data_IF_983846260992
#
_entry.id   IF_983846260992
#
_cell.length_a   1.000
_cell.length_b   1.000
_cell.length_c   1.000
_cell.angle_alpha   90.00
_cell.angle_beta   90.00
_cell.angle_gamma   90.00
#
_symmetry.space_group_name_H-M   'P 1'
#
loop_
_entity.id
_entity.type
_entity.pdbx_description
1 polymer ?
#
# COMPACT_ATOMS: atom_id res chain seq x y z
N UNK A 1 1.02 11.56 -2.35
CA UNK A 1 0.22 11.68 -1.37
C UNK A 1 -0.94 12.84 -1.78
N UNK A 2 -0.27 14.48 -1.35
CA UNK A 2 -0.16 15.71 -1.94
C UNK A 2 -1.20 15.64 -3.78
N UNK A 3 -0.89 14.61 -4.44
CA UNK A 3 -1.40 14.61 -5.60
C UNK A 3 -2.64 13.92 -5.69
N UNK A 4 -2.64 13.13 -5.02
CA UNK A 4 -3.83 12.03 -4.97
C UNK A 4 -4.89 12.74 -4.21
N UNK A 5 -4.61 13.58 -3.18
CA UNK A 5 -5.18 14.61 -2.31
C UNK A 5 -6.06 15.06 -2.88
N UNK A 6 -5.52 16.12 -3.69
CA UNK A 6 -5.72 17.33 -4.95
C UNK A 6 -6.68 16.41 -5.98
N UNK A 7 -6.27 15.53 -6.39
CA UNK A 7 -7.36 14.83 -7.26
C UNK A 7 -8.90 14.71 -6.82
N UNK A 8 -8.61 14.02 -5.35
CA UNK A 8 -10.14 13.17 -4.47
C UNK A 8 -10.51 14.80 -4.47
N UNK A 9 -10.03 15.84 -3.47
CA UNK A 9 -10.95 16.98 -2.95
C UNK A 9 -11.12 17.77 -4.54
N UNK A 10 -10.59 17.64 -5.64
CA UNK A 10 -10.77 18.46 -6.73
C UNK A 10 -10.80 19.52 -6.72
N UNK A 11 -9.26 19.69 -6.33
CA UNK A 11 -8.53 21.09 -5.54
C UNK A 11 -9.25 22.02 -4.66
N UNK A 12 -10.29 21.25 -3.87
CA UNK A 12 -10.16 22.25 -2.65
C UNK A 12 -9.25 21.25 -1.68
N UNK A 13 -9.29 22.54 -0.24
CA UNK A 13 -8.45 22.15 0.52
C UNK A 13 -8.83 20.44 1.83
N UNK A 14 -9.99 20.07 1.41
CA UNK A 14 -10.65 19.11 2.05
C UNK A 14 -11.40 18.46 1.30
N UNK A 15 -11.72 17.02 1.63
CA UNK A 15 -12.20 15.83 1.07
C UNK A 15 -13.28 15.87 1.27
N UNK A 16 -15.09 15.72 0.98
CA UNK A 16 -16.13 15.07 1.47
C UNK A 16 -16.00 13.99 1.21
N UNK A 17 -17.88 13.98 1.84
CA UNK A 17 -18.16 12.32 1.79
C UNK A 17 -18.21 12.01 -0.16
N UNK A 18 -18.99 13.01 -0.87
CA UNK A 18 -19.12 12.85 -2.32
C UNK A 18 -17.75 12.76 -2.95
N UNK A 19 -16.78 13.17 -2.36
CA UNK A 19 -15.12 13.26 -3.37
C UNK A 19 -14.90 11.75 -3.10
N UNK A 20 -14.85 11.54 -1.66
CA UNK A 20 -14.19 9.97 -2.08
C UNK A 20 -15.47 8.87 -2.20
N UNK A 21 -16.23 8.96 -2.28
CA UNK A 21 -17.80 8.29 -3.20
C UNK A 21 -17.08 8.02 -4.84
N UNK A 22 -17.18 9.25 -5.14
CA UNK A 22 -16.66 9.45 -6.48
C UNK A 22 -15.17 8.99 -7.07
N UNK A 23 -14.87 9.06 -6.24
CA UNK A 23 -13.09 7.86 -6.06
C UNK A 23 -13.49 6.54 -6.34
N UNK A 24 -13.89 6.39 -5.00
CA UNK A 24 -14.14 4.64 -4.93
C UNK A 24 -15.15 4.01 -6.10
N UNK A 25 -16.15 4.74 -6.77
CA UNK A 25 -16.93 4.52 -7.97
C UNK A 25 -16.04 4.19 -9.21
N UNK A 26 -15.41 5.44 -9.08
CA UNK A 26 -14.24 5.66 -10.57
C UNK A 26 -13.31 4.14 -10.04
N UNK A 27 -12.51 3.90 -9.50
CA UNK A 27 -12.19 2.49 -8.99
C UNK A 27 -12.71 1.14 -9.04
N UNK A 28 -13.91 1.00 -9.54
CA UNK A 28 -15.08 -0.21 -9.69
C UNK A 28 -14.93 -0.90 -8.12
N UNK A 29 -14.73 -0.16 -7.08
CA UNK A 29 -14.91 -0.54 -5.58
C UNK A 29 -16.53 -0.88 -5.60
N UNK A 30 -16.73 -2.58 -5.11
CA UNK A 30 -17.94 -2.88 -5.28
C UNK A 30 -18.49 -2.33 -3.32
N UNK A 31 -20.11 -1.53 -3.70
CA UNK A 31 -20.36 -0.81 -2.32
C UNK A 31 -19.75 0.18 -2.32
N UNK A 32 -19.30 0.90 -3.05
CA UNK A 32 -18.42 2.46 -2.87
C UNK A 32 -18.90 3.28 -1.56
N UNK A 33 -20.74 3.52 -1.80
CA UNK A 33 -21.02 4.38 -0.52
C UNK A 33 -20.70 3.71 0.89
N UNK A 34 -21.12 2.34 0.94
CA UNK A 34 -20.05 1.77 2.31
C UNK A 34 -18.76 1.99 2.69
N UNK A 35 -17.91 1.80 1.78
CA UNK A 35 -16.61 2.17 2.31
C UNK A 35 -16.42 3.33 2.11
N UNK A 36 -16.66 4.47 1.50
CA UNK A 36 -16.71 5.80 1.36
C UNK A 36 -16.76 6.03 3.09
N UNK A 37 -17.99 5.74 3.34
CA UNK A 37 -18.68 6.05 4.83
C UNK A 37 -17.81 5.28 6.33
N UNK A 38 -17.28 3.92 5.21
CA UNK A 38 -16.38 3.19 6.42
C UNK A 38 -14.84 4.13 6.86
N UNK A 39 -14.46 4.78 5.26
CA UNK A 39 -13.31 5.24 5.53
C UNK A 39 -13.75 6.66 6.42
N UNK A 40 -14.32 7.52 5.79
CA UNK A 40 -15.08 8.44 6.62
C UNK A 40 -14.73 8.99 7.85
N UNK A 41 -15.19 7.77 8.20
CA UNK A 41 -15.05 7.69 9.91
C UNK A 41 -14.42 7.34 10.12
N UNK A 42 -13.71 6.09 9.54
CA UNK A 42 -12.43 5.83 10.43
C UNK A 42 -11.22 6.75 10.52
N UNK A 43 -11.57 7.99 9.62
CA UNK A 43 -10.29 9.16 9.21
C UNK A 43 -10.77 10.07 9.98
N UNK A 44 -11.84 10.46 9.46
CA UNK A 44 -12.33 12.12 10.14
C UNK A 44 -12.62 12.26 11.68
N UNK A 45 -11.15 11.84 12.36
CA UNK A 45 -10.96 11.66 13.91
C UNK A 45 -11.99 13.16 14.49
N UNK A 46 -11.81 14.63 14.24
CA UNK A 46 -12.37 15.68 14.68
C UNK A 46 -13.98 15.45 14.54
N UNK A 47 -14.61 14.46 13.83
CA UNK A 47 -16.11 14.69 13.19
C UNK A 47 -16.38 15.62 12.54
N UNK A 48 -15.56 16.28 11.79
CA UNK A 48 -16.48 17.62 11.05
C UNK A 48 -17.25 17.33 9.79
N UNK A 49 -17.36 15.99 9.74
CA UNK A 49 -18.01 15.55 8.21
C UNK A 49 -16.74 15.81 7.11
N UNK A 50 -15.19 16.29 7.13
CA UNK A 50 -14.30 16.33 6.34
C UNK A 50 -13.34 16.16 5.98
N UNK A 51 -12.21 15.48 5.45
CA UNK A 51 -11.38 14.91 5.44
C UNK A 51 -10.08 15.98 5.06
N UNK A 52 -9.31 16.30 6.38
CA UNK A 52 -8.21 17.23 5.76
C UNK A 52 -6.94 16.30 5.26
N UNK A 53 -5.99 17.32 5.12
CA UNK A 53 -5.03 17.04 4.65
C UNK A 53 -4.35 15.79 5.46
N UNK A 54 -3.89 15.92 6.75
CA UNK A 54 -3.88 15.30 7.71
C UNK A 54 -4.29 14.19 8.05
N UNK A 55 -5.59 14.32 8.31
CA UNK A 55 -6.35 13.02 8.65
C UNK A 55 -6.44 12.30 7.56
N UNK A 56 -6.15 12.71 6.17
CA UNK A 56 -6.31 11.75 5.35
C UNK A 56 -4.88 10.98 4.52
N UNK A 57 -3.87 11.71 5.14
CA UNK A 57 -2.69 11.30 4.99
C UNK A 57 -2.44 10.16 6.47
N UNK A 58 -3.14 10.20 7.79
CA UNK A 58 -2.88 9.27 8.55
C UNK A 58 -3.22 7.64 8.13
N UNK A 59 -4.62 8.13 7.27
CA UNK A 59 -5.92 6.62 6.89
C UNK A 59 -5.27 5.84 5.48
N UNK A 60 -4.92 7.16 4.22
CA UNK A 60 -4.37 6.40 3.68
C UNK A 60 -3.13 5.78 3.47
N UNK A 61 -2.12 6.32 4.52
CA UNK A 61 -0.63 5.68 4.79
C UNK A 61 -1.60 4.15 5.50
N UNK A 62 -2.49 4.13 6.04
CA UNK A 62 -3.01 2.92 6.97
C UNK A 62 -3.60 1.53 5.90
N UNK A 63 -3.98 2.19 4.76
CA UNK A 63 -4.63 1.14 4.17
C UNK A 63 -3.63 0.98 3.23
N UNK A 64 -2.63 1.70 2.58
CA UNK A 64 -1.39 1.27 1.86
C UNK A 64 -0.29 0.23 2.57
N UNK A 65 -0.44 0.62 3.69
CA UNK A 65 0.24 -0.09 4.81
C UNK A 65 -0.38 -1.71 5.62
N UNK A 66 -1.51 -1.32 5.53
CA UNK A 66 -2.43 -2.95 5.38
C UNK A 66 -2.46 -3.85 4.27
N UNK A 67 -2.82 -3.61 3.09
CA UNK A 67 -2.75 -4.40 1.84
C UNK A 67 -1.26 -4.95 1.96
N UNK A 68 -0.25 -3.64 1.74
CA UNK A 68 1.32 -4.63 2.33
C UNK A 68 1.69 -4.58 2.96
N UNK A 69 1.03 -5.09 4.38
CA UNK A 69 1.58 -6.25 4.79
C UNK A 69 0.34 -7.56 5.05
N UNK A 70 -0.62 -7.44 4.32
CA UNK A 70 -1.09 -8.85 3.97
C UNK A 70 -0.43 -9.16 2.76
N UNK A 71 0.32 -8.33 1.68
CA UNK A 71 0.34 -8.49 0.47
C UNK A 71 2.12 -9.32 1.13
N UNK A 72 2.75 -8.38 2.30
CA UNK A 72 3.81 -9.24 2.80
C UNK A 72 3.65 -10.27 3.47
N UNK A 73 2.35 -10.52 4.17
CA UNK A 73 2.38 -11.88 5.15
C UNK A 73 2.01 -13.11 4.37
N UNK A 74 2.26 -12.73 2.76
CA UNK A 74 1.80 -13.54 1.87
C UNK A 74 3.08 -14.08 0.90
N UNK A 75 4.14 -12.94 1.45
CA UNK A 75 5.42 -13.32 0.91
C UNK A 75 6.33 -14.58 2.06
N UNK A 76 6.28 -13.55 3.55
CA UNK A 76 6.85 -14.18 4.36
C UNK A 76 5.85 -15.46 5.13
N UNK A 77 6.25 -16.29 4.37
CA UNK A 77 6.16 -17.63 5.01
C UNK A 77 5.86 -18.34 6.49
N UNK A 78 7.36 -17.50 7.10
CA UNK A 78 7.74 -17.92 8.29
C UNK A 78 7.05 -17.32 9.58
N UNK A 79 6.47 -16.74 9.16
CA UNK A 79 6.35 -15.04 9.76
C UNK A 79 7.18 -14.33 10.66
N UNK A 80 8.77 -14.58 9.90
CA UNK A 80 9.96 -13.40 10.79
C UNK A 80 9.40 -12.64 10.83
N UNK A 81 8.98 -11.78 9.79
CA UNK A 81 8.99 -10.43 9.81
C UNK A 81 9.59 -9.62 8.93
N UNK A 82 10.30 -10.79 7.65
CA UNK A 82 11.60 -10.41 7.25
C UNK A 82 10.73 -11.42 5.65
N UNK A 83 11.13 -10.90 4.76
CA UNK A 83 11.47 -11.94 3.59
C UNK A 83 12.75 -12.02 3.23
N UNK A 84 13.13 -13.28 3.40
CA UNK A 84 14.49 -13.76 2.45
C UNK A 84 14.45 -14.26 1.28
N UNK A 85 15.17 -14.12 0.28
CA UNK A 85 15.59 -14.73 -1.13
C UNK A 85 14.96 -15.99 -1.05
N UNK A 86 14.92 -16.97 -0.60
CA UNK A 86 14.09 -18.12 -1.08
C UNK A 86 12.34 -18.03 -0.89
N UNK A 87 12.33 -17.19 0.35
CA UNK A 87 10.88 -17.02 0.22
C UNK A 87 10.15 -16.24 -1.21
N UNK A 88 11.09 -15.29 -1.65
CA UNK A 88 10.57 -14.48 -3.04
C UNK A 88 10.49 -15.27 -4.07
N UNK A 89 11.55 -16.44 -3.83
CA UNK A 89 11.62 -17.56 -5.07
C UNK A 89 10.67 -18.56 -4.99
N UNK A 90 9.67 -19.11 -3.56
CA UNK A 90 8.74 -20.11 -3.34
C UNK A 90 7.50 -18.94 -4.10
N UNK A 91 7.61 -17.83 -3.36
CA UNK A 91 6.44 -17.00 -3.59
C UNK A 91 6.08 -16.59 -5.37
N UNK A 92 7.28 -16.24 -6.17
CA UNK A 92 7.21 -15.87 -7.35
C UNK A 92 6.92 -17.71 -8.57
N UNK A 93 7.27 -18.66 -7.71
CA UNK A 93 6.83 -19.90 -8.13
C UNK A 93 5.63 -20.54 -7.87
N UNK A 94 4.83 -19.98 -6.86
CA UNK A 94 3.58 -19.84 -6.59
C UNK A 94 2.78 -18.96 -7.62
N UNK A 95 3.38 -17.77 -8.05
CA UNK A 95 2.62 -16.70 -9.20
C UNK A 95 2.67 -17.59 -9.92
N UNK A 96 3.24 -18.64 -10.72
CA UNK A 96 3.92 -19.24 -11.82
C UNK A 96 5.20 -18.38 -12.57
N UNK A 97 5.44 -17.81 -11.90
CA UNK A 97 7.06 -17.11 -12.60
C UNK A 97 8.37 -18.24 -11.72
N UNK A 98 9.25 -18.54 -12.85
CA UNK A 98 10.38 -19.05 -12.72
C UNK A 98 11.90 -17.59 -12.43
N UNK A 99 11.64 -17.62 -11.00
CA UNK A 99 13.09 -16.40 -10.60
C UNK A 99 14.13 -17.80 -10.35
N UNK A 100 15.73 -17.52 -10.80
CA UNK A 100 16.52 -18.29 -10.28
C UNK A 100 16.78 -17.85 -8.80
N UNK A 101 17.41 -17.99 -7.34
CA UNK A 101 17.37 -17.45 -6.60
C UNK A 101 18.52 -16.44 -6.38
N UNK A 102 19.54 -16.36 -7.68
CA UNK A 102 20.25 -15.08 -7.99
C UNK A 102 19.81 -14.34 -8.20
N UNK A 103 18.75 -14.21 -9.25
CA UNK A 103 17.82 -13.26 -9.63
C UNK A 103 17.10 -12.61 -8.32
N UNK A 104 16.36 -13.65 -7.55
CA UNK A 104 15.67 -12.93 -6.10
C UNK A 104 16.72 -12.76 -4.94
N UNK A 105 17.96 -13.04 -5.00
CA UNK A 105 19.13 -12.52 -3.95
C UNK A 105 19.73 -10.75 -4.76
N UNK A 106 19.35 -10.75 -6.00
CA UNK A 106 19.67 -9.53 -6.61
C UNK A 106 18.80 -8.67 -6.24
N UNK A 107 17.33 -8.57 -6.60
CA UNK A 107 16.13 -8.13 -5.93
C UNK A 107 16.07 -8.15 -4.60
N UNK A 108 16.63 -8.81 -3.98
CA UNK A 108 16.56 -8.20 -2.41
C UNK A 108 17.85 -7.22 -2.46
N UNK A 109 18.47 -7.55 -2.84
CA UNK A 109 20.40 -6.53 -2.66
C UNK A 109 19.37 -5.08 -3.45
N UNK A 110 18.44 -5.07 -3.88
CA UNK A 110 18.34 -3.89 -4.99
C UNK A 110 17.70 -2.66 -3.04
N UNK A 111 17.02 -3.62 -2.77
CA UNK A 111 15.85 -2.91 -1.75
C UNK A 111 16.52 -3.11 -0.85
N UNK A 112 17.20 -4.19 -0.30
CA UNK A 112 18.24 -3.66 1.49
C UNK A 112 19.08 -3.41 1.35
N UNK A 113 18.55 -2.46 2.39
CA UNK A 113 19.45 -0.92 2.66
C UNK A 113 20.44 -1.31 3.89
N UNK A 114 19.67 -2.05 5.04
CA UNK A 114 20.48 -2.47 6.16
C UNK A 114 21.41 -3.09 6.05
N UNK A 115 21.61 -3.82 4.85
CA UNK A 115 22.42 -4.74 4.69
C UNK A 115 22.62 -6.51 5.03
N UNK A 116 21.24 -6.46 5.31
CA UNK A 116 21.09 -8.16 6.47
C UNK A 116 20.99 -8.98 4.85
N UNK A 117 20.59 -8.58 3.98
CA UNK A 117 20.61 -9.78 2.72
C UNK A 117 18.85 -10.30 3.11
N UNK A 118 17.91 -9.48 3.68
CA UNK A 118 16.73 -9.49 4.03
C UNK A 118 15.79 -8.74 3.38
N UNK A 119 14.76 -8.54 3.19
CA UNK A 119 13.75 -7.36 3.41
C UNK A 119 12.86 -7.08 4.48
N UNK A 120 13.42 -6.41 5.22
CA UNK A 120 12.06 -6.08 6.00
C UNK A 120 10.75 -4.95 5.41
N UNK A 121 10.08 -4.77 6.52
CA UNK A 121 8.77 -4.26 6.08
C UNK A 121 8.58 -3.12 5.48
N UNK A 122 10.00 -2.02 5.84
CA UNK A 122 10.03 -0.82 5.34
C UNK A 122 10.91 -0.19 4.15
N UNK A 123 11.77 -1.60 3.86
CA UNK A 123 12.09 -2.08 2.60
C UNK A 123 11.15 -2.40 1.80
N UNK A 124 10.41 -3.38 1.81
CA UNK A 124 9.43 -3.54 0.93
C UNK A 124 8.09 -3.11 0.66
N UNK A 125 7.82 -1.65 1.85
CA UNK A 125 7.41 -0.65 1.59
C UNK A 125 7.96 0.23 0.29
N UNK A 126 9.37 0.66 0.36
CA UNK A 126 10.06 1.45 -0.09
C UNK A 126 9.83 1.01 -1.19
N UNK A 127 10.01 -0.51 -2.00
CA UNK A 127 9.67 -1.39 -3.40
C UNK A 127 8.42 -1.30 -3.84
N UNK A 128 8.16 -1.37 -3.42
CA UNK A 128 6.69 -1.06 -3.74
C UNK A 128 6.16 0.53 -4.33
N UNK A 129 6.67 1.35 -3.30
CA UNK A 129 5.81 2.74 -3.27
C UNK A 129 6.88 3.11 -4.94
N UNK A 130 8.53 2.47 -5.01
CA UNK A 130 9.03 2.90 -6.27
C UNK A 130 8.25 2.15 -7.47
N UNK A 131 7.89 0.80 -7.35
CA UNK A 131 7.05 0.22 -8.41
C UNK A 131 5.99 0.36 -9.07
N UNK A 132 5.26 0.82 -8.34
CA UNK A 132 4.19 1.54 -8.49
C UNK A 132 4.43 2.77 -9.62
N UNK A 133 5.40 3.09 -9.27
CA UNK A 133 6.10 4.71 -9.97
C UNK A 133 6.30 4.53 -11.76
N UNK A 134 6.17 3.20 -12.07
CA UNK A 134 6.78 3.03 -13.44
C UNK A 134 5.24 2.75 -14.22
N UNK A 135 4.63 2.35 -13.73
CA UNK A 135 3.28 2.37 -14.69
C UNK A 135 2.39 3.32 -15.38
#
# INVERSE_FOLDING_TARGET
MKQVFSKISNDKERIEFKDLRQLLHKMNVRDADREAKQMMQAADFNNDGSLDFDEFTRVTKDVSIKDLKDAFGMFDEDRDGRISAEEIKRMMEKLGESCSLEDCARMVKNVDKNGDGLVDMEEFMAMMTVTMKRI
#
